data_IF_420070739899
#
_entry.id   IF_420070739899
#
_cell.length_a   1.000
_cell.length_b   1.000
_cell.length_c   1.000
_cell.angle_alpha   90.00
_cell.angle_beta   90.00
_cell.angle_gamma   90.00
#
_symmetry.space_group_name_H-M   'P 1'
#
loop_
_entity.id
_entity.type
_entity.pdbx_description
1 polymer ?
#
# COMPACT_ATOMS: atom_id res chain seq x y z
N UNK A 1 4.49 -4.40 -16.66
CA UNK A 1 5.16 -2.84 -15.48
C UNK A 1 4.41 -3.05 -14.39
N UNK A 2 4.33 -3.12 -13.26
CA UNK A 2 3.35 -2.83 -12.21
C UNK A 2 3.60 -1.79 -11.45
N UNK A 3 3.09 -1.06 -11.94
CA UNK A 3 3.25 0.75 -11.47
C UNK A 3 3.25 0.52 -9.79
N UNK A 4 2.13 -0.55 -8.84
CA UNK A 4 2.46 -0.79 -7.65
C UNK A 4 3.61 -1.15 -6.86
N UNK A 5 4.36 -1.97 -7.85
CA UNK A 5 5.83 -2.80 -7.46
C UNK A 5 6.95 -1.25 -7.58
N UNK A 6 6.87 -0.84 -9.01
CA UNK A 6 7.58 0.21 -8.86
C UNK A 6 7.81 1.94 -7.62
N UNK A 7 6.28 1.81 -7.55
CA UNK A 7 6.35 3.02 -6.02
C UNK A 7 6.94 2.36 -4.91
N UNK A 8 6.67 1.06 -5.00
CA UNK A 8 6.79 0.76 -3.03
C UNK A 8 8.37 0.37 -2.76
N UNK A 9 8.76 -0.21 -4.23
CA UNK A 9 10.53 0.29 -3.75
C UNK A 9 10.98 1.09 -4.16
N UNK A 10 10.39 2.08 -4.39
CA UNK A 10 10.91 3.32 -4.29
C UNK A 10 10.54 4.05 -2.71
N UNK A 11 9.84 3.71 -2.19
CA UNK A 11 8.84 3.88 -1.28
C UNK A 11 10.17 3.85 -0.23
N UNK A 12 10.21 2.44 0.02
CA UNK A 12 11.06 1.78 1.22
C UNK A 12 12.55 1.18 0.44
N UNK A 13 13.58 1.92 0.07
CA UNK A 13 14.87 2.22 -0.81
C UNK A 13 15.86 1.00 -0.11
N UNK A 14 15.82 0.40 1.22
CA UNK A 14 16.31 -0.68 1.27
C UNK A 14 15.63 -2.00 1.68
N UNK A 15 14.03 -2.29 1.36
CA UNK A 15 13.70 -3.54 1.10
C UNK A 15 13.73 -3.92 -0.25
N UNK A 16 13.54 -4.80 -0.57
CA UNK A 16 13.50 -5.74 -1.82
C UNK A 16 12.44 -5.93 -2.29
N UNK A 17 11.69 -5.45 -3.44
CA UNK A 17 10.63 -5.57 -3.69
C UNK A 17 10.79 -5.90 -5.67
N UNK A 18 10.36 -7.37 -5.27
CA UNK A 18 10.14 -8.05 -7.08
C UNK A 18 8.30 -7.49 -7.17
N UNK A 19 7.52 -7.74 -6.40
CA UNK A 19 6.64 -7.83 -6.58
C UNK A 19 5.23 -7.50 -5.95
N UNK A 20 4.41 -6.61 -6.05
CA UNK A 20 3.68 -6.39 -5.24
C UNK A 20 1.84 -6.16 -5.94
N UNK A 21 0.49 -6.95 -5.37
CA UNK A 21 -0.26 -6.35 -5.73
C UNK A 21 -1.09 -6.46 -5.07
N UNK A 22 -2.55 -6.14 -5.11
CA UNK A 22 -3.90 -6.04 -4.11
C UNK A 22 -3.69 -7.03 -4.21
N UNK A 23 -4.55 -7.47 -2.95
CA UNK A 23 -5.47 -8.88 -2.53
C UNK A 23 -6.40 -8.37 -1.43
N UNK A 24 -7.28 -9.71 -1.26
CA UNK A 24 -7.93 -9.52 -0.53
C UNK A 24 -8.10 -10.53 0.89
N UNK A 25 -8.12 -10.45 2.20
CA UNK A 25 -7.53 -11.22 2.95
C UNK A 25 -8.77 -12.51 3.42
N UNK A 26 -10.40 -11.86 3.03
CA UNK A 26 -11.73 -12.47 3.87
C UNK A 26 -12.68 -12.38 1.94
N UNK A 27 -12.36 -13.42 1.36
CA UNK A 27 -13.66 -13.06 0.15
C UNK A 27 -14.33 -11.56 0.00
N UNK A 28 -13.29 -10.37 -0.70
CA UNK A 28 -14.04 -9.08 -1.20
C UNK A 28 -14.10 -8.11 0.03
N UNK A 29 -13.85 -8.77 1.60
CA UNK A 29 -14.31 -7.62 2.88
C UNK A 29 -12.67 -6.19 3.16
N UNK A 30 -12.09 -7.10 3.09
CA UNK A 30 -10.62 -5.94 3.32
C UNK A 30 -9.24 -6.28 1.97
N UNK A 31 -9.16 -5.37 1.72
CA UNK A 31 -8.12 -4.99 0.69
C UNK A 31 -6.66 -4.67 1.03
N UNK A 32 -5.36 -4.91 0.80
CA UNK A 32 -4.29 -5.21 1.03
C UNK A 32 -3.02 -5.22 0.16
N UNK A 33 -1.76 -4.55 0.24
CA UNK A 33 -1.00 -5.05 -1.09
C UNK A 33 0.10 -6.05 -0.25
N UNK A 34 0.18 -7.24 -0.90
CA UNK A 34 1.02 -8.25 -0.66
C UNK A 34 2.27 -7.72 -1.59
N UNK A 35 3.11 -7.88 -0.63
CA UNK A 35 4.79 -7.62 -1.23
C UNK A 35 5.70 -8.86 -1.22
N UNK A 36 6.27 -9.06 -1.89
CA UNK A 36 7.01 -10.02 -2.21
C UNK A 36 8.32 -9.75 -2.56
N UNK A 37 9.73 -10.48 -2.08
CA UNK A 37 9.55 -11.36 -1.46
C UNK A 37 9.23 -11.47 0.17
N UNK A 38 9.63 -10.21 0.98
CA UNK A 38 9.12 -10.32 2.17
C UNK A 38 8.30 -9.12 2.84
N UNK A 39 7.07 -9.74 2.53
CA UNK A 39 5.74 -8.86 3.18
C UNK A 39 6.02 -8.39 4.52
N UNK A 40 6.49 -8.89 5.43
CA UNK A 40 6.24 -8.58 6.83
C UNK A 40 7.12 -7.43 6.93
N UNK A 41 8.70 -7.85 6.60
CA UNK A 41 9.88 -7.22 6.97
C UNK A 41 9.64 -5.64 6.31
N UNK A 42 9.39 -6.04 5.02
CA UNK A 42 8.91 -4.70 4.39
C UNK A 42 7.93 -3.49 4.81
N UNK A 43 6.86 -4.34 5.13
CA UNK A 43 6.00 -3.70 5.84
C UNK A 43 6.59 -2.77 7.24
N UNK A 44 6.98 -3.53 8.03
CA UNK A 44 7.72 -2.82 9.35
C UNK A 44 9.00 -1.52 9.26
N UNK A 45 9.52 -1.89 7.96
CA UNK A 45 10.55 -0.45 7.41
C UNK A 45 9.64 0.36 6.94
N UNK A 46 8.55 0.23 6.21
CA UNK A 46 7.62 1.25 5.69
C UNK A 46 6.91 1.82 7.40
N UNK A 47 6.17 1.15 8.14
CA UNK A 47 5.68 1.83 9.05
C UNK A 47 6.56 2.36 9.77
N UNK A 48 8.27 2.01 10.07
CA UNK A 48 8.91 2.85 10.59
C UNK A 48 9.31 4.26 10.01
N UNK A 49 9.55 4.12 8.68
CA UNK A 49 9.86 5.34 7.71
C UNK A 49 8.65 6.36 7.48
N UNK A 50 7.53 5.88 7.21
CA UNK A 50 5.94 6.48 7.37
C UNK A 50 5.02 6.44 8.38
N UNK A 51 5.44 6.79 9.64
CA UNK A 51 4.67 6.55 10.82
C UNK A 51 3.22 7.95 10.63
N UNK A 52 3.40 9.06 10.14
CA UNK A 52 1.65 9.81 9.55
C UNK A 52 1.57 8.89 8.81
N UNK A 53 1.91 7.99 8.35
CA UNK A 53 0.86 7.38 7.10
C UNK A 53 0.08 6.11 8.01
N UNK A 54 0.76 5.61 9.12
CA UNK A 54 0.40 4.86 10.34
C UNK A 54 -0.65 5.35 10.18
N UNK A 55 -1.13 6.54 11.21
CA UNK A 55 -1.70 7.42 11.74
C UNK A 55 -3.42 7.60 10.97
N UNK A 56 -2.67 7.75 9.73
CA UNK A 56 -4.11 8.16 8.74
C UNK A 56 -4.24 7.12 8.09
N UNK A 57 -3.62 5.65 8.24
CA UNK A 57 -4.44 4.65 7.99
C UNK A 57 -6.00 4.48 9.06
N UNK A 58 -5.24 4.46 9.87
CA UNK A 58 -6.11 4.26 11.45
C UNK A 58 -7.15 5.29 10.96
N UNK A 59 -6.73 6.36 11.05
CA UNK A 59 -7.87 7.67 10.86
C UNK A 59 -9.04 7.55 9.40
N UNK A 60 -8.06 6.62 8.34
CA UNK A 60 -9.33 6.37 7.95
C UNK A 60 -10.07 4.82 7.86
N UNK A 61 -9.99 4.66 9.12
CA UNK A 61 -10.85 2.95 9.56
C UNK A 61 -9.92 1.65 8.68
N UNK A 62 -9.14 2.07 8.61
CA UNK A 62 -7.90 0.70 8.26
C UNK A 62 -7.99 -0.26 8.95
N UNK A 63 -8.01 -1.52 9.25
CA UNK A 63 -7.45 -2.54 10.20
C UNK A 63 -5.90 -2.65 10.06
N UNK A 64 -5.27 -2.60 11.42
CA UNK A 64 -3.54 -2.08 11.78
C UNK A 64 -3.54 -3.85 12.38
N UNK A 65 -4.39 -4.53 12.70
CA UNK A 65 -3.71 -5.54 13.96
C UNK A 65 -2.99 -6.77 12.48
N UNK A 66 -2.47 -6.91 11.52
CA UNK A 66 -1.57 -7.48 11.32
C UNK A 66 -0.29 -6.91 10.58
N UNK A 67 0.43 -7.35 9.42
CA UNK A 67 1.88 -6.87 8.87
C UNK A 67 1.51 -5.35 8.36
N UNK A 68 0.67 -5.28 7.36
CA UNK A 68 0.56 -4.28 6.68
C UNK A 68 -1.30 -3.49 6.76
N UNK A 69 -1.65 -2.57 6.64
CA UNK A 69 -2.96 -1.62 6.48
C UNK A 69 -4.04 -2.25 5.79
N UNK A 70 -5.40 -2.60 6.13
CA UNK A 70 -5.77 -3.46 5.76
C UNK A 70 -7.15 -2.14 5.21
N UNK A 71 -7.68 -1.92 4.33
CA UNK A 71 -9.13 -1.23 3.47
C UNK A 71 -10.53 -1.83 3.57
N UNK A 72 -11.07 -1.19 3.75
CA UNK A 72 -12.60 -2.17 3.00
C UNK A 72 -13.21 -2.33 1.50
N UNK A 73 -12.08 -1.02 0.72
CA UNK A 73 -12.62 -0.80 -0.68
C UNK A 73 -10.75 -0.55 -0.90
N UNK A 74 -10.54 -0.71 -2.21
CA UNK A 74 -9.46 -0.76 -3.20
C UNK A 74 -8.98 0.53 -3.07
N UNK A 75 -10.28 1.31 -3.53
CA UNK A 75 -9.81 2.70 -3.48
C UNK A 75 -9.09 3.68 -2.39
N UNK A 76 -9.96 3.22 -1.06
CA UNK A 76 -9.46 3.81 0.00
C UNK A 76 -8.13 3.24 0.19
N UNK A 77 -7.91 1.98 0.42
CA UNK A 77 -6.37 1.66 0.36
C UNK A 77 -5.25 1.94 -0.82
N UNK A 78 -5.97 2.35 -2.54
CA UNK A 78 -5.40 3.35 -2.46
C UNK A 78 -4.76 4.89 -2.35
N UNK A 79 -5.79 5.62 -2.05
CA UNK A 79 -6.08 6.98 -1.49
C UNK A 79 -4.92 7.18 -0.76
N UNK A 80 -5.14 6.26 0.53
CA UNK A 80 -4.21 6.21 1.88
C UNK A 80 -2.70 6.40 1.24
N UNK A 81 -2.30 5.50 0.20
CA UNK A 81 -1.06 4.83 -0.38
C UNK A 81 -0.59 6.24 -0.84
N UNK A 82 -1.52 6.82 -1.77
CA UNK A 82 -0.90 7.90 -2.60
C UNK A 82 -0.60 9.36 -1.50
N UNK A 83 -1.23 9.29 -0.59
CA UNK A 83 -1.39 10.49 0.56
C UNK A 83 -0.59 10.15 1.65
N UNK A 84 -0.12 9.13 1.83
CA UNK A 84 1.12 8.52 2.49
C UNK A 84 2.36 9.02 1.99
N UNK A 85 2.57 9.14 0.51
CA UNK A 85 3.48 8.61 0.03
C UNK A 85 3.66 10.16 -1.20
N UNK A 86 2.85 11.23 -0.76
CA UNK A 86 2.88 12.22 -1.35
C UNK A 86 2.88 12.24 -3.12
N UNK A 87 2.14 11.84 -3.58
CA UNK A 87 2.02 10.89 -4.94
C UNK A 87 1.21 12.26 -5.55
N UNK A 88 1.72 12.85 -6.96
CA UNK A 88 1.60 13.52 -7.70
C UNK A 88 -0.11 13.07 -7.83
N UNK A 89 -0.73 14.01 -8.72
CA UNK A 89 -2.18 13.54 -9.37
C UNK A 89 -1.82 13.02 -10.54
N UNK A 90 -0.64 13.08 -11.28
CA UNK A 90 -0.40 12.03 -12.15
C UNK A 90 -0.65 10.80 -11.78
N UNK A 91 0.71 10.82 -10.71
CA UNK A 91 1.26 9.31 -9.79
C UNK A 91 0.06 8.54 -9.88
N UNK A 92 -1.23 9.54 -9.18
CA UNK A 92 -2.17 8.71 -8.85
C UNK A 92 -3.27 8.57 -9.51
N UNK A 93 -3.49 9.11 -10.45
CA UNK A 93 -4.78 8.53 -11.61
C UNK A 93 -3.31 6.97 -12.48
N UNK A 94 -2.58 7.62 -13.11
CA UNK A 94 -1.85 6.07 -13.40
C UNK A 94 -1.90 5.26 -12.39
N UNK A 95 -1.49 5.11 -10.76
CA UNK A 95 -1.85 3.96 -10.16
C UNK A 95 -3.18 3.69 -9.92
N UNK A 96 -4.29 4.14 -10.19
CA UNK A 96 -5.65 4.00 -10.34
C UNK A 96 -5.93 2.69 -11.79
N UNK A 97 -5.59 3.60 -12.82
CA UNK A 97 -5.42 3.05 -14.42
C UNK A 97 -5.09 1.67 -14.13
N UNK A 98 -3.54 1.61 -13.77
CA UNK A 98 -2.93 0.14 -13.76
C UNK A 98 -3.55 -0.97 -12.59
N UNK A 99 -4.20 -0.39 -11.21
CA UNK A 99 -4.61 -1.35 -10.65
C UNK A 99 -6.37 -1.34 -10.74
N UNK A 100 -6.68 -0.54 -11.59
CA UNK A 100 -7.93 -1.22 -12.71
C UNK A 100 -9.12 -0.68 -11.08
N UNK A 101 -9.10 0.57 -10.95
CA UNK A 101 -9.97 1.30 -9.79
C UNK A 101 -10.35 2.60 -10.21
#
# INVERSE_FOLDING_TARGET
MQMLTHILSRAVPNARVSHAVITDLVRGRWYFILVVPDHIEYWAQFKRRYFNGVRLAQERGAKMGGACPEFSTQKGLLDWLADTLGLSQGERRLLYICERV
#
